data_IF_411261263227
#
_entry.id   IF_411261263227
#
_cell.length_a   1.000
_cell.length_b   1.000
_cell.length_c   1.000
_cell.angle_alpha   90.00
_cell.angle_beta   90.00
_cell.angle_gamma   90.00
#
_symmetry.space_group_name_H-M   'P 1'
#
loop_
_entity.id
_entity.type
_entity.pdbx_description
1 polymer ?
#
# COMPACT_ATOMS: atom_id res chain seq x y z
N UNK A 1 -0.73 16.20 4.34
CA UNK A 1 -0.80 16.70 3.00
C UNK A 1 -0.32 15.85 1.83
N UNK A 2 -0.62 15.67 0.47
CA UNK A 2 -0.16 14.90 -0.34
C UNK A 2 0.98 15.60 -0.72
N UNK A 3 2.11 15.27 -1.26
CA UNK A 3 3.09 16.14 -2.37
C UNK A 3 3.98 15.46 -2.65
N UNK A 4 4.76 15.73 -4.13
CA UNK A 4 5.75 14.69 -4.54
C UNK A 4 6.89 15.70 -4.64
N UNK A 5 7.61 14.57 -4.79
CA UNK A 5 9.29 14.57 -5.02
C UNK A 5 10.01 14.15 -5.86
N UNK A 6 11.02 14.52 -6.03
CA UNK A 6 12.11 13.38 -6.95
C UNK A 6 13.07 12.90 -6.30
N UNK A 7 13.75 11.75 -6.39
CA UNK A 7 14.38 10.87 -5.82
C UNK A 7 15.07 11.24 -5.52
N UNK A 8 16.35 12.30 -6.18
CA UNK A 8 17.66 13.42 -5.83
C UNK A 8 17.33 13.78 -5.16
N UNK A 9 16.23 14.66 -5.10
CA UNK A 9 15.64 15.27 -3.70
C UNK A 9 15.76 14.95 -2.53
N UNK A 10 14.67 13.82 -2.20
CA UNK A 10 14.62 13.29 -1.50
C UNK A 10 15.86 12.80 -0.82
N UNK A 11 17.04 11.76 -0.96
CA UNK A 11 18.30 11.53 -1.28
C UNK A 11 18.80 12.55 -0.22
N UNK A 12 18.84 14.03 -0.97
CA UNK A 12 19.28 15.42 -0.03
C UNK A 12 19.03 15.68 0.98
N UNK A 13 17.20 15.81 1.17
CA UNK A 13 16.64 16.69 2.23
C UNK A 13 15.48 15.49 2.83
N UNK A 14 16.53 14.02 3.09
CA UNK A 14 15.19 13.29 3.62
C UNK A 14 15.33 13.33 5.06
N UNK A 15 15.64 13.73 6.22
CA UNK A 15 15.77 14.22 7.29
C UNK A 15 14.60 15.15 7.51
N UNK A 16 13.95 16.07 6.57
CA UNK A 16 13.63 17.28 6.51
C UNK A 16 11.70 16.60 5.82
N UNK A 17 12.19 15.44 4.78
CA UNK A 17 11.28 15.13 4.79
C UNK A 17 10.02 14.15 5.84
N UNK A 18 11.41 13.11 6.76
CA UNK A 18 11.08 12.31 7.64
C UNK A 18 10.43 13.46 8.39
N UNK A 19 10.66 14.47 9.28
CA UNK A 19 10.15 15.61 9.98
C UNK A 19 8.82 15.99 9.41
N UNK A 20 8.62 16.48 8.37
CA UNK A 20 7.25 16.48 7.88
C UNK A 20 6.22 15.46 7.79
N UNK A 21 6.55 14.57 7.51
CA UNK A 21 5.91 13.56 7.84
C UNK A 21 5.34 13.05 8.86
N UNK A 22 6.64 13.02 10.24
CA UNK A 22 6.29 12.80 11.33
C UNK A 22 5.01 14.10 11.95
N UNK A 23 5.74 15.54 12.23
CA UNK A 23 5.39 16.44 12.63
C UNK A 23 3.75 16.74 11.99
N UNK A 24 4.10 16.89 10.75
CA UNK A 24 2.67 17.27 10.31
C UNK A 24 2.10 16.43 9.48
N UNK A 25 2.03 15.80 9.55
CA UNK A 25 1.31 14.11 9.09
C UNK A 25 1.60 14.18 7.03
N UNK A 26 2.09 14.93 6.82
CA UNK A 26 2.35 15.20 5.40
C UNK A 26 2.97 13.49 4.76
N UNK A 27 2.57 13.30 3.63
CA UNK A 27 2.79 12.28 2.57
C UNK A 27 3.29 12.47 1.79
N UNK A 28 4.28 11.42 0.98
CA UNK A 28 5.41 12.20 -0.09
C UNK A 28 5.09 11.06 -1.03
N UNK A 29 4.74 11.30 -2.74
CA UNK A 29 4.88 10.34 -3.70
C UNK A 29 6.88 10.57 -4.18
N UNK A 30 7.34 9.80 -4.43
CA UNK A 30 8.74 9.94 -4.67
C UNK A 30 9.14 9.49 -6.10
N UNK A 31 9.19 10.38 -7.00
CA UNK A 31 9.18 10.29 -8.44
C UNK A 31 10.87 9.85 -9.12
N UNK A 32 10.99 9.05 -10.01
CA UNK A 32 12.21 9.04 -10.71
C UNK A 32 11.80 8.81 -12.09
N UNK A 33 12.32 10.28 -12.85
CA UNK A 33 11.73 10.56 -14.43
C UNK A 33 10.00 10.57 -14.91
N UNK A 34 9.81 11.39 -13.44
CA UNK A 34 8.43 11.87 -13.72
C UNK A 34 7.54 10.61 -12.97
N UNK A 35 8.06 9.78 -12.94
CA UNK A 35 7.21 8.62 -13.02
C UNK A 35 7.39 8.33 -11.27
N UNK A 36 6.46 7.83 -10.16
CA UNK A 36 5.83 7.52 -8.97
C UNK A 36 6.80 5.77 -8.91
N UNK A 37 7.73 5.83 -8.14
CA UNK A 37 8.51 4.90 -7.93
C UNK A 37 8.58 4.69 -6.10
N UNK A 38 8.01 5.21 -5.15
CA UNK A 38 7.58 5.29 -3.76
C UNK A 38 6.57 5.89 -3.09
N UNK A 39 6.66 5.71 -2.19
CA UNK A 39 6.00 6.31 -0.99
C UNK A 39 6.35 6.86 0.26
N UNK A 40 6.44 8.03 1.17
CA UNK A 40 7.02 7.84 2.63
C UNK A 40 5.50 8.15 2.93
N UNK A 41 5.53 8.01 4.02
CA UNK A 41 4.22 7.93 4.82
C UNK A 41 4.33 7.55 6.69
N UNK A 42 3.62 7.81 7.28
CA UNK A 42 3.74 7.61 8.80
C UNK A 42 3.93 6.11 9.29
N UNK A 43 4.81 5.86 10.07
CA UNK A 43 4.63 4.42 10.24
C UNK A 43 3.16 4.03 10.52
N UNK A 44 2.14 4.44 11.11
CA UNK A 44 1.38 4.21 11.43
C UNK A 44 0.37 3.96 10.34
N UNK A 45 0.30 5.01 9.47
CA UNK A 45 -0.31 4.09 8.22
C UNK A 45 0.05 3.24 7.69
N UNK A 46 1.41 2.81 7.60
CA UNK A 46 2.16 1.22 6.92
C UNK A 46 1.64 0.58 7.72
N UNK A 47 1.37 0.40 9.03
CA UNK A 47 0.59 -0.69 9.77
C UNK A 47 -0.62 -0.91 9.84
N UNK A 48 -1.10 0.16 9.52
CA UNK A 48 -2.74 0.19 9.52
C UNK A 48 -2.78 -0.44 8.19
N UNK A 49 -1.92 -0.34 6.63
CA UNK A 49 -2.55 -1.00 5.80
C UNK A 49 -1.85 -2.56 5.35
N UNK A 50 -1.29 -2.68 6.22
CA UNK A 50 -0.45 -4.27 6.20
C UNK A 50 -1.53 -5.07 7.45
N UNK A 51 -2.27 -4.50 8.25
CA UNK A 51 -3.43 -5.18 9.31
C UNK A 51 -4.40 -4.96 8.64
N UNK A 52 -5.27 -4.07 7.77
CA UNK A 52 -5.92 -3.99 7.09
C UNK A 52 -6.42 -5.34 5.59
N UNK A 53 -5.11 -5.59 5.25
CA UNK A 53 -4.30 -6.59 4.65
C UNK A 53 -4.17 -8.02 4.61
N UNK A 54 -3.67 -8.41 6.22
CA UNK A 54 -4.19 -9.23 7.23
C UNK A 54 -5.92 -9.73 7.09
N UNK A 55 -6.37 -8.52 7.63
CA UNK A 55 -8.14 -8.63 7.96
C UNK A 55 -8.64 -8.95 6.70
N UNK A 56 -8.28 -8.72 5.60
CA UNK A 56 -9.09 -8.59 4.79
C UNK A 56 -8.66 -10.46 4.32
N UNK A 57 -7.72 -10.94 3.80
CA UNK A 57 -7.18 -12.29 4.27
C UNK A 57 -7.82 -13.10 4.98
N UNK A 58 -8.09 -12.97 6.01
CA UNK A 58 -8.58 -13.52 7.65
C UNK A 58 -10.33 -13.42 6.86
N UNK A 59 -10.99 -12.82 6.42
CA UNK A 59 -12.04 -12.67 5.74
C UNK A 59 -12.74 -13.53 4.49
N UNK A 60 -11.49 -13.52 3.79
CA UNK A 60 -11.55 -14.49 2.44
C UNK A 60 -11.28 -15.64 3.20
N UNK A 61 -10.99 -15.91 3.97
CA UNK A 61 -10.29 -17.39 4.12
C UNK A 61 -11.68 -17.73 5.23
N UNK A 62 -12.50 -16.76 5.74
CA UNK A 62 -13.48 -17.52 6.66
C UNK A 62 -14.35 -17.09 5.67
N UNK A 63 -14.46 -16.98 4.73
CA UNK A 63 -15.74 -16.83 3.51
C UNK A 63 -15.77 -18.07 2.54
N UNK A 64 -14.72 -18.58 2.65
CA UNK A 64 -13.86 -19.69 1.32
C UNK A 64 -14.66 -20.85 2.50
N UNK A 65 -14.40 -21.20 3.90
CA UNK A 65 -15.01 -22.08 4.74
C UNK A 65 -16.29 -22.36 4.76
N UNK A 66 -16.99 -21.06 5.06
CA UNK A 66 -18.49 -21.33 4.54
C UNK A 66 -19.00 -21.91 3.23
N UNK A 67 -18.05 -21.30 2.27
CA UNK A 67 -18.36 -21.90 0.58
C UNK A 67 -18.29 -23.28 0.71
N UNK A 68 -17.12 -23.72 1.44
CA UNK A 68 -16.62 -25.14 0.82
C UNK A 68 -15.42 -25.25 0.33
N UNK A 69 -14.85 -24.00 -0.39
CA UNK A 69 -13.94 -24.07 -0.98
C UNK A 69 -12.02 -24.50 -0.57
N UNK A 70 -11.31 -25.27 -1.36
CA UNK A 70 -10.31 -25.26 -0.87
C UNK A 70 -9.32 -24.06 -0.79
N UNK A 71 -8.22 -23.99 -0.06
CA UNK A 71 -7.16 -23.16 -0.01
C UNK A 71 -7.00 -22.46 -1.03
N UNK A 72 -6.76 -23.33 -2.39
CA UNK A 72 -5.95 -23.10 -3.61
C UNK A 72 -6.87 -22.21 -4.19
N UNK A 73 -8.52 -22.86 -4.35
CA UNK A 73 -9.89 -22.28 -4.82
C UNK A 73 -10.04 -20.72 -4.13
N UNK A 74 -10.07 -20.25 -3.07
CA UNK A 74 -9.71 -19.14 -2.35
C UNK A 74 -8.58 -18.07 -3.27
N UNK A 75 -7.21 -18.71 -2.84
CA UNK A 75 -6.30 -17.75 -3.17
C UNK A 75 -6.92 -17.64 -4.62
N UNK A 76 -6.87 -18.38 -5.39
CA UNK A 76 -7.10 -18.24 -7.22
C UNK A 76 -8.27 -17.06 -7.01
N UNK A 77 -9.11 -17.09 -6.32
CA UNK A 77 -10.72 -15.99 -6.49
C UNK A 77 -9.81 -14.87 -5.82
N UNK A 78 -9.52 -14.89 -4.86
CA UNK A 78 -8.56 -13.57 -4.54
C UNK A 78 -8.02 -12.54 -5.15
N UNK A 79 -7.13 -13.65 -6.28
CA UNK A 79 -6.25 -13.16 -7.23
C UNK A 79 -6.90 -12.51 -8.48
N UNK A 80 -8.02 -13.05 -8.58
CA UNK A 80 -8.28 -12.80 -9.85
C UNK A 80 -9.13 -11.22 -9.55
N UNK A 81 -9.66 -11.32 -8.71
CA UNK A 81 -10.42 -10.12 -8.04
C UNK A 81 -9.31 -8.80 -7.50
N UNK A 82 -8.21 -9.30 -7.58
CA UNK A 82 -7.24 -8.49 -7.41
C UNK A 82 -6.75 -8.03 -8.74
N UNK A 83 -6.53 -8.64 -9.62
CA UNK A 83 -6.13 -8.46 -11.27
C UNK A 83 -7.19 -7.33 -11.55
N UNK A 84 -8.56 -8.07 -11.71
CA UNK A 84 -9.85 -7.13 -12.16
C UNK A 84 -9.23 -5.66 -11.69
N UNK A 85 -9.24 -5.29 -10.67
CA UNK A 85 -8.94 -4.11 -9.86
C UNK A 85 -7.17 -3.06 -10.72
N UNK A 86 -6.64 -4.05 -10.57
CA UNK A 86 -5.45 -3.65 -11.57
C UNK A 86 -5.46 -3.26 -13.13
N UNK A 87 -5.90 -4.60 -13.48
CA UNK A 87 -5.87 -4.61 -15.37
C UNK A 87 -6.84 -3.03 -15.90
N UNK A 88 -7.53 -2.48 -14.97
CA UNK A 88 -8.97 -1.53 -15.26
C UNK A 88 -8.40 -0.15 -15.63
N UNK A 89 -6.97 -0.06 -15.21
CA UNK A 89 -6.51 1.29 -15.42
C UNK A 89 -5.94 1.51 -16.68
#
# INVERSE_FOLDING_TARGET
>A
MEKTIGAFAVRRQFGKVLQEVVAKGDRYVVERHGEPVAAVVPIEIYEQWKSARSEFFERVRAASVRANLSPEEADRLAEEGVRAIRGGK
#
